data_IF_276382931342
#
_entry.id   IF_276382931342
#
_cell.length_a   1.000
_cell.length_b   1.000
_cell.length_c   1.000
_cell.angle_alpha   90.00
_cell.angle_beta   90.00
_cell.angle_gamma   90.00
#
_symmetry.space_group_name_H-M   'P 1'
#
loop_
_entity.id
_entity.type
_entity.pdbx_description
1 polymer ?
#
# COMPACT_ATOMS: atom_id res chain seq x y z
N UNK A 1 -11.35 2.25 26.57
CA UNK A 1 -11.98 3.27 25.72
C UNK A 1 -11.83 2.93 24.09
N UNK A 2 -12.70 2.49 23.33
CA UNK A 2 -12.99 2.49 22.14
C UNK A 2 -11.96 3.69 21.66
N UNK A 3 -10.88 3.29 20.56
CA UNK A 3 -10.45 4.44 20.29
C UNK A 3 -11.34 5.19 19.24
N UNK A 4 -11.20 6.51 19.04
CA UNK A 4 -12.07 7.51 18.18
C UNK A 4 -10.92 7.91 17.20
N UNK A 5 -11.41 8.25 16.20
CA UNK A 5 -10.92 8.66 14.90
C UNK A 5 -11.49 10.24 14.47
N UNK A 6 -10.71 11.49 14.99
CA UNK A 6 -11.28 12.79 14.78
C UNK A 6 -10.96 13.50 13.44
N UNK A 7 -10.23 12.91 12.70
CA UNK A 7 -9.66 13.16 11.47
C UNK A 7 -8.91 12.07 10.53
N UNK A 8 -8.93 12.41 9.43
CA UNK A 8 -8.05 11.50 8.26
C UNK A 8 -7.17 11.99 7.47
N UNK A 9 -6.30 12.07 7.12
CA UNK A 9 -4.82 12.78 6.37
C UNK A 9 -4.63 11.78 5.42
N UNK A 10 -4.61 12.13 4.13
CA UNK A 10 -3.97 11.38 3.32
C UNK A 10 -3.19 12.41 2.58
N UNK A 11 -1.85 11.74 2.60
CA UNK A 11 -0.59 12.36 1.65
C UNK A 11 -0.57 11.31 0.45
N UNK A 12 0.08 11.81 -0.25
CA UNK A 12 0.87 11.02 -1.60
C UNK A 12 2.72 10.97 -1.31
N UNK A 13 3.26 10.07 -1.66
CA UNK A 13 4.64 9.77 -1.57
C UNK A 13 5.10 10.55 -3.05
N UNK A 14 4.66 11.91 -3.47
CA UNK A 14 4.97 12.47 -4.63
C UNK A 14 3.81 12.19 -5.82
N UNK A 15 4.25 11.74 -6.78
CA UNK A 15 3.25 11.10 -7.76
C UNK A 15 2.41 9.88 -7.50
N UNK A 16 1.07 9.44 -7.47
CA UNK A 16 0.68 7.96 -7.01
C UNK A 16 0.05 7.88 -8.39
N UNK A 17 0.47 7.52 -9.58
CA UNK A 17 -0.57 7.73 -10.79
C UNK A 17 -1.81 6.85 -10.58
N UNK A 18 -1.39 5.79 -9.96
CA UNK A 18 -3.07 4.57 -10.17
C UNK A 18 -3.96 5.07 -8.79
N UNK A 19 -3.55 6.14 -8.17
CA UNK A 19 -3.69 6.59 -7.20
C UNK A 19 -5.13 7.93 -7.17
N UNK A 20 -6.44 7.39 -6.77
CA UNK A 20 -7.53 8.71 -6.56
C UNK A 20 -7.73 9.04 -5.07
N UNK A 21 -7.08 9.73 -4.57
CA UNK A 21 -7.21 10.51 -3.16
C UNK A 21 -8.85 10.79 -2.90
N UNK A 22 -9.07 11.42 -4.13
CA UNK A 22 -10.66 12.17 -4.20
C UNK A 22 -11.72 11.10 -4.08
N UNK A 23 -11.57 10.07 -4.58
CA UNK A 23 -12.45 8.83 -4.77
C UNK A 23 -12.16 8.39 -4.08
N UNK A 24 -11.43 8.07 -3.10
CA UNK A 24 -11.33 7.40 -1.76
C UNK A 24 -11.59 7.52 -0.81
N UNK A 25 -11.11 9.36 -0.58
CA UNK A 25 -12.34 9.80 0.38
C UNK A 25 -13.46 10.13 0.41
N UNK A 26 -14.36 10.11 -1.07
CA UNK A 26 -15.58 10.24 -1.78
C UNK A 26 -16.33 8.84 -0.92
N UNK A 27 -15.57 8.12 -1.02
CA UNK A 27 -16.41 6.70 -0.73
C UNK A 27 -16.53 6.75 1.37
N UNK A 28 -15.08 7.01 1.48
CA UNK A 28 -15.41 7.56 3.37
C UNK A 28 -15.99 7.86 3.59
N UNK A 29 -16.66 9.16 2.96
CA UNK A 29 -17.26 9.81 3.89
C UNK A 29 -18.92 9.37 4.02
N UNK A 30 -18.89 8.45 2.82
CA UNK A 30 -20.35 7.97 3.00
C UNK A 30 -20.08 7.34 4.20
N UNK A 31 -19.45 6.48 4.93
CA UNK A 31 -18.91 5.80 6.15
C UNK A 31 -18.97 7.25 7.54
N UNK A 32 -19.42 8.55 7.12
CA UNK A 32 -18.92 9.36 7.89
C UNK A 32 -17.96 9.67 8.74
N UNK A 33 -16.85 9.51 7.92
CA UNK A 33 -15.34 10.05 8.29
C UNK A 33 -14.62 11.49 7.45
N UNK A 34 -14.15 12.26 8.38
CA UNK A 34 -13.93 13.38 7.96
C UNK A 34 -12.04 12.99 7.57
N UNK A 35 -12.19 13.25 5.72
CA UNK A 35 -11.26 13.15 5.26
C UNK A 35 -10.75 14.33 4.64
N UNK A 36 -9.23 14.61 5.10
CA UNK A 36 -8.60 15.46 4.39
C UNK A 36 -7.50 15.21 3.71
N UNK A 37 -7.07 15.84 2.19
CA UNK A 37 -5.99 15.56 1.17
C UNK A 37 -4.81 16.41 1.48
N UNK A 38 -3.83 15.92 2.30
CA UNK A 38 -2.65 16.92 2.21
C UNK A 38 -2.05 17.21 0.67
N UNK A 39 -2.04 16.37 0.06
CA UNK A 39 -1.22 16.01 -1.01
C UNK A 39 0.08 15.75 -0.91
N UNK A 40 1.01 15.79 -2.21
CA UNK A 40 2.16 15.54 -1.88
C UNK A 40 3.52 15.90 -0.72
N UNK A 41 3.31 14.78 0.28
CA UNK A 41 4.87 15.17 0.97
C UNK A 41 5.92 15.93 0.86
N UNK A 42 6.35 16.20 -0.54
CA UNK A 42 7.89 16.12 -1.09
C UNK A 42 7.54 18.29 -1.27
N UNK A 43 6.04 18.81 -1.39
CA UNK A 43 5.62 19.88 -2.34
C UNK A 43 6.15 21.60 -1.67
N UNK A 44 6.71 20.73 0.01
CA UNK A 44 7.41 21.99 0.54
C UNK A 44 9.31 21.98 1.01
N UNK A 45 10.01 20.98 0.15
CA UNK A 45 11.16 20.54 0.89
C UNK A 45 11.86 21.46 0.00
N UNK A 46 12.85 22.37 0.99
CA UNK A 46 14.17 22.71 0.47
C UNK A 46 15.16 22.04 -0.11
N UNK A 47 15.85 22.64 -0.64
CA UNK A 47 16.95 21.33 -1.15
C UNK A 47 17.78 20.54 -0.49
N UNK A 48 18.21 21.54 0.70
CA UNK A 48 19.11 20.27 1.79
C UNK A 48 17.80 19.09 2.19
N UNK A 49 16.37 19.21 2.65
CA UNK A 49 15.71 18.72 2.85
C UNK A 49 15.57 17.19 2.02
N UNK A 50 15.39 18.27 0.44
CA UNK A 50 15.58 17.46 -0.46
C UNK A 50 16.46 15.81 -0.44
N UNK A 51 18.27 16.67 -0.44
CA UNK A 51 19.43 15.57 -0.03
C UNK A 51 18.89 14.13 1.08
N UNK A 52 18.86 15.66 1.99
CA UNK A 52 18.94 14.79 3.22
C UNK A 52 17.71 13.41 3.18
N UNK A 53 16.37 13.89 2.26
CA UNK A 53 15.30 12.54 2.49
C UNK A 53 15.79 11.56 1.30
N UNK A 54 16.07 12.17 0.27
CA UNK A 54 16.65 11.35 -0.84
C UNK A 54 17.81 10.40 -0.50
N UNK A 55 18.77 10.33 0.56
CA UNK A 55 19.70 9.94 1.11
C UNK A 55 18.86 8.63 2.06
N UNK A 56 18.09 9.51 2.60
CA UNK A 56 17.19 8.47 3.75
C UNK A 56 16.24 7.27 2.93
N UNK A 57 15.69 7.95 2.07
CA UNK A 57 15.06 6.60 0.94
C UNK A 57 15.96 5.54 0.75
N UNK A 58 16.98 6.27 0.07
CA UNK A 58 18.57 5.02 -0.47
C UNK A 58 19.02 4.33 0.74
N UNK A 59 19.27 4.13 1.91
CA UNK A 59 19.35 3.65 3.12
C UNK A 59 18.36 2.88 3.24
N UNK A 60 17.07 3.10 3.03
CA UNK A 60 16.25 2.49 3.17
C UNK A 60 15.41 0.87 2.35
N UNK A 61 16.74 0.98 1.05
CA UNK A 61 16.83 0.23 0.21
C UNK A 61 17.02 -1.54 0.63
N UNK A 62 16.07 -2.55 0.35
CA UNK A 62 16.03 -4.03 0.42
C UNK A 62 17.08 -4.33 -0.66
N UNK A 63 18.62 -4.69 -0.48
CA UNK A 63 19.56 -5.30 -1.50
C UNK A 63 19.26 -6.69 -1.80
N UNK A 64 18.84 -7.62 -0.45
CA UNK A 64 18.88 -8.40 -0.74
C UNK A 64 17.74 -8.82 0.25
N UNK A 65 16.75 -9.84 -0.32
CA UNK A 65 15.73 -10.31 0.51
C UNK A 65 16.32 -11.15 1.49
N UNK A 66 16.97 -11.89 1.32
CA UNK A 66 17.36 -13.21 2.25
C UNK A 66 18.13 -12.26 3.84
N UNK A 67 18.31 -11.02 3.37
CA UNK A 67 18.97 -10.40 4.31
C UNK A 67 18.29 -9.19 5.47
N UNK A 68 18.12 -9.21 6.89
CA UNK A 68 17.58 -8.20 7.12
C UNK A 68 18.82 -6.65 7.36
N UNK A 69 19.85 -6.74 6.19
CA UNK A 69 20.72 -5.66 6.60
C UNK A 69 20.28 -4.52 5.05
N UNK A 70 20.28 -3.58 5.33
CA UNK A 70 19.58 -2.62 4.55
C UNK A 70 21.54 -1.95 3.68
N UNK A 71 20.62 -0.77 2.50
CA UNK A 71 21.70 -0.40 2.28
C UNK A 71 22.67 1.16 3.02
N UNK A 72 23.13 0.47 4.42
CA UNK A 72 23.86 1.40 4.99
C UNK A 72 24.68 2.71 4.47
N UNK A 73 25.25 2.22 3.00
CA UNK A 73 26.13 3.67 1.93
C UNK A 73 25.53 3.10 1.17
N UNK A 74 24.95 4.13 0.74
CA UNK A 74 23.83 4.07 -0.86
C UNK A 74 25.10 4.63 -1.76
N UNK A 75 25.18 4.20 -2.76
CA UNK A 75 26.24 4.85 -4.06
C UNK A 75 25.48 6.51 -4.38
N UNK A 76 26.11 7.38 -4.58
CA UNK A 76 25.52 8.35 -5.55
C UNK A 76 24.94 8.17 -6.64
N UNK A 77 24.30 7.02 -7.63
CA UNK A 77 23.34 7.23 -8.33
C UNK A 77 22.20 6.70 -7.58
N UNK A 78 22.11 6.46 -6.35
CA UNK A 78 20.72 5.97 -5.55
C UNK A 78 20.21 6.91 -4.76
N UNK A 79 21.32 7.85 -4.14
CA UNK A 79 20.58 8.95 -4.27
C UNK A 79 20.16 9.68 -5.01
N UNK A 80 20.64 9.96 -6.18
CA UNK A 80 20.57 10.75 -6.96
C UNK A 80 19.09 10.58 -7.83
N UNK A 81 19.33 8.62 -8.06
CA UNK A 81 17.62 8.79 -7.84
C UNK A 81 16.51 8.80 -7.44
N UNK A 82 17.18 8.81 -6.07
CA UNK A 82 15.43 8.93 -4.83
C UNK A 82 15.32 10.89 -5.30
N UNK A 83 16.27 11.41 -4.70
CA UNK A 83 16.45 13.15 -5.34
C UNK A 83 15.36 13.79 -6.38
N UNK A 84 16.03 12.83 -7.76
CA UNK A 84 15.10 12.80 -9.19
C UNK A 84 13.59 12.33 -8.33
N UNK A 85 13.40 11.48 -7.71
CA UNK A 85 11.83 10.79 -7.50
C UNK A 85 11.40 11.79 -6.56
N UNK A 86 11.90 12.49 -5.59
CA UNK A 86 10.89 13.08 -4.74
C UNK A 86 10.68 14.62 -5.43
N UNK A 87 11.54 15.36 -6.58
CA UNK A 87 11.26 16.30 -7.33
C UNK A 87 10.23 16.14 -8.80
N UNK A 88 10.56 15.04 -9.50
CA UNK A 88 9.91 15.15 -10.62
C UNK A 88 8.64 13.82 -10.38
N UNK A 89 8.68 13.34 -9.19
CA UNK A 89 7.97 11.75 -8.67
C UNK A 89 7.42 11.35 -10.02
N UNK A 90 9.14 10.30 -10.51
CA UNK A 90 8.72 9.28 -11.12
C UNK A 90 8.11 8.22 -10.63
N UNK A 91 7.44 7.50 -11.36
CA UNK A 91 7.37 5.91 -10.99
C UNK A 91 8.81 5.07 -10.42
N UNK A 92 8.45 4.19 -9.50
CA UNK A 92 10.01 2.96 -9.34
C UNK A 92 9.30 1.95 -9.36
N UNK A 93 10.10 0.97 -10.42
CA UNK A 93 9.84 -0.62 -10.86
C UNK A 93 10.92 -1.16 -9.87
N UNK A 94 10.70 -2.07 -9.52
CA UNK A 94 11.64 -2.97 -9.22
C UNK A 94 12.70 -2.99 -7.81
N UNK A 95 12.51 -1.80 -7.44
CA UNK A 95 13.23 -1.18 -5.80
C UNK A 95 12.62 -1.85 -5.10
N UNK A 96 12.55 -2.43 -3.46
CA UNK A 96 12.27 -2.80 -2.68
C UNK A 96 12.50 -2.11 -1.75
N UNK A 97 11.59 -1.48 -0.46
CA UNK A 97 11.90 -0.40 0.41
C UNK A 97 11.63 -1.34 1.41
N UNK A 98 12.31 -1.05 2.68
CA UNK A 98 12.11 -1.63 4.37
C UNK A 98 10.26 -0.40 4.76
N UNK A 99 9.61 -1.41 4.89
CA UNK A 99 8.76 -0.92 5.54
C UNK A 99 8.97 0.22 6.60
N UNK A 100 9.35 -0.25 7.88
CA UNK A 100 9.93 -0.06 8.78
C UNK A 100 10.08 1.95 8.71
N UNK A 101 11.54 1.57 8.01
CA UNK A 101 12.68 2.38 7.52
C UNK A 101 11.53 3.74 6.82
N UNK A 102 10.70 3.27 5.68
CA UNK A 102 9.65 4.33 5.15
C UNK A 102 8.73 4.57 5.99
N UNK A 103 8.14 4.13 6.99
CA UNK A 103 7.53 4.79 8.18
C UNK A 103 8.00 6.02 8.61
N UNK A 104 8.99 5.77 9.19
CA UNK A 104 10.08 6.72 9.85
C UNK A 104 10.45 7.79 9.12
N UNK A 105 10.33 7.98 7.68
CA UNK A 105 10.80 8.93 6.85
C UNK A 105 9.50 9.28 7.09
N UNK A 106 8.52 8.91 6.20
CA UNK A 106 7.13 9.70 6.32
C UNK A 106 6.38 10.39 7.73
N UNK A 107 6.82 9.20 8.88
CA UNK A 107 6.53 10.27 9.65
C UNK A 107 7.20 11.68 10.17
N UNK A 108 8.40 11.79 9.87
CA UNK A 108 9.71 13.02 9.49
C UNK A 108 9.33 14.13 8.86
N UNK A 109 8.52 13.40 7.76
CA UNK A 109 7.58 14.51 6.50
C UNK A 109 6.89 15.09 7.18
N UNK A 110 5.92 14.29 8.29
CA UNK A 110 4.32 15.43 8.34
C UNK A 110 4.80 16.13 9.52
N UNK A 111 4.07 17.58 9.17
CA UNK A 111 4.21 18.36 10.47
C UNK A 111 3.88 18.03 12.12
N UNK A 112 4.57 18.17 12.62
CA UNK A 112 4.28 18.32 13.84
C UNK A 112 2.96 18.19 14.46
N UNK A 113 2.30 19.30 14.42
CA UNK A 113 1.29 19.91 14.83
C UNK A 113 -0.08 18.68 14.77
N UNK A 114 0.08 18.09 13.15
CA UNK A 114 -0.75 16.89 13.14
C UNK A 114 -0.84 15.80 13.57
N UNK A 115 0.46 15.51 14.32
CA UNK A 115 0.77 13.92 15.11
C UNK A 115 -0.56 13.83 15.85
N UNK A 116 -1.37 14.02 16.40
CA UNK A 116 -2.12 13.70 17.54
C UNK A 116 -2.91 12.16 17.26
N UNK A 117 -3.13 11.94 18.47
CA UNK A 117 -3.09 10.47 18.94
C UNK A 117 -4.85 9.89 18.16
N UNK A 118 -5.51 11.35 17.74
CA UNK A 118 -6.93 10.87 17.39
C UNK A 118 -6.96 11.02 15.55
N UNK A 119 -5.78 11.61 15.25
CA UNK A 119 -5.65 11.84 13.78
C UNK A 119 -5.27 9.88 13.24
N UNK A 120 -5.51 9.97 12.38
CA UNK A 120 -5.27 8.82 11.25
C UNK A 120 -4.62 9.72 10.18
N UNK A 121 -2.91 8.71 10.44
CA UNK A 121 -2.32 9.76 8.53
C UNK A 121 -1.94 8.02 7.73
N UNK A 122 -2.46 8.34 6.68
CA UNK A 122 -2.12 8.04 5.60
C UNK A 122 -1.28 7.86 4.33
N UNK A 123 -0.47 7.45 3.73
CA UNK A 123 0.42 7.88 2.86
C UNK A 123 -0.16 6.54 1.69
N UNK A 124 -0.03 7.19 0.60
CA UNK A 124 -0.43 6.35 -0.47
C UNK A 124 1.36 6.37 -1.20
N UNK A 125 1.39 5.55 -1.91
CA UNK A 125 2.75 5.24 -2.37
C UNK A 125 2.69 4.12 -3.66
N UNK A 126 3.78 4.83 -4.60
CA UNK A 126 3.40 3.60 -5.81
C UNK A 126 5.28 2.66 -5.45
N UNK A 127 5.78 3.00 -4.18
CA UNK A 127 7.33 2.56 -3.59
C UNK A 127 6.65 0.62 -3.65
N UNK A 128 7.27 -0.36 -3.75
CA UNK A 128 7.33 -1.64 -3.50
C UNK A 128 7.83 -1.57 -2.13
N UNK A 129 7.06 -2.44 -0.67
CA UNK A 129 8.23 -2.10 0.01
C UNK A 129 7.50 -3.85 0.76
N UNK A 130 8.34 -4.08 2.06
CA UNK A 130 8.09 -5.35 2.59
C UNK A 130 8.53 -5.09 4.00
N UNK A 131 8.25 -6.15 4.79
CA UNK A 131 9.06 -6.54 6.08
C UNK A 131 9.91 -7.54 5.88
N UNK A 132 10.37 -7.64 7.07
CA UNK A 132 11.56 -8.62 7.61
C UNK A 132 10.91 -9.77 8.33
N UNK A 133 10.57 -11.25 7.65
CA UNK A 133 9.93 -12.05 8.27
C UNK A 133 11.06 -12.94 9.50
N UNK A 134 10.83 -13.13 10.92
CA UNK A 134 12.06 -14.20 11.15
C UNK A 134 11.71 -15.54 11.35
N UNK A 135 10.40 -15.89 10.93
CA UNK A 135 10.01 -17.33 10.60
C UNK A 135 10.80 -18.23 9.91
N UNK A 136 11.25 -17.23 8.56
CA UNK A 136 11.55 -17.59 7.21
C UNK A 136 12.79 -16.90 6.65
N UNK A 137 13.41 -15.78 7.83
CA UNK A 137 14.28 -15.54 7.42
C UNK A 137 14.83 -14.47 6.18
N UNK A 138 13.64 -13.95 5.70
CA UNK A 138 13.06 -12.99 4.49
C UNK A 138 11.99 -12.25 3.92
N UNK A 139 12.54 -11.12 3.25
CA UNK A 139 11.63 -10.07 3.35
C UNK A 139 10.64 -10.13 2.31
N UNK A 140 9.32 -10.23 3.05
CA UNK A 140 8.14 -10.13 2.47
C UNK A 140 7.44 -9.22 1.93
N UNK A 141 6.79 -8.88 0.96
CA UNK A 141 6.60 -7.50 0.06
C UNK A 141 5.25 -7.30 0.90
N UNK A 142 4.55 -5.93 1.08
CA UNK A 142 3.71 -6.44 1.70
C UNK A 142 2.48 -4.67 0.80
N UNK A 143 1.23 -5.18 0.82
CA UNK A 143 0.62 -3.69 -0.03
C UNK A 143 0.27 -2.75 1.27
N UNK A 144 0.21 -2.96 2.55
CA UNK A 144 0.01 -2.02 3.35
C UNK A 144 0.33 -2.16 4.66
N UNK A 145 1.35 -1.09 5.58
CA UNK A 145 1.82 -0.96 7.07
C UNK A 145 0.77 -0.45 7.74
N UNK A 146 0.53 -1.06 8.63
CA UNK A 146 -0.47 0.44 10.00
C UNK A 146 0.41 0.52 11.18
N UNK A 147 0.88 1.81 10.85
CA UNK A 147 1.56 2.21 12.72
C UNK A 147 1.14 3.99 12.68
N UNK A 148 1.44 4.75 13.86
CA UNK A 148 1.10 6.04 13.70
C UNK A 148 0.99 6.37 12.32
N UNK A 149 1.92 6.27 11.71
CA UNK A 149 1.51 6.74 10.04
C UNK A 149 1.37 5.50 8.68
N UNK A 150 0.30 5.23 8.58
CA UNK A 150 0.02 4.43 7.75
C UNK A 150 0.68 4.49 6.33
N UNK A 151 0.70 3.41 5.65
CA UNK A 151 1.34 3.19 4.69
C UNK A 151 0.43 1.96 3.54
N UNK A 152 0.19 2.55 2.22
CA UNK A 152 -0.21 2.12 1.72
C UNK A 152 -0.15 2.24 -0.07
N UNK A 153 0.10 0.75 -0.54
CA UNK A 153 1.27 1.14 -1.60
C UNK A 153 0.46 0.38 -2.77
N UNK A 154 0.28 0.98 -4.12
CA UNK A 154 -0.42 0.61 -5.79
C UNK A 154 0.86 -0.62 -5.75
N UNK A 155 2.17 -0.07 -6.01
CA UNK A 155 2.99 -1.00 -6.58
C UNK A 155 2.85 -2.08 -5.74
N UNK A 156 2.52 -2.10 -4.39
CA UNK A 156 2.76 -3.81 -3.44
C UNK A 156 1.26 -4.32 -3.40
N UNK A 157 0.07 -3.64 -4.04
CA UNK A 157 -1.22 -4.09 -3.88
C UNK A 157 -0.99 -4.94 -5.24
N UNK A 158 -0.32 -4.32 -6.36
CA UNK A 158 0.05 -5.36 -7.51
C UNK A 158 0.67 -6.44 -7.13
N UNK A 159 2.03 -6.17 -6.99
CA UNK A 159 3.11 -6.98 -6.79
C UNK A 159 3.11 -8.57 -6.14
N UNK A 160 2.80 -7.32 -4.58
CA UNK A 160 2.92 -8.18 -3.37
C UNK A 160 2.18 -9.99 -2.79
N UNK A 161 0.62 -9.80 -3.54
CA UNK A 161 0.06 -11.11 -3.06
C UNK A 161 0.51 -11.56 -4.40
N UNK A 162 0.35 -12.78 -4.12
CA UNK A 162 0.61 -14.15 -4.72
C UNK A 162 -0.59 -14.34 -6.21
N UNK A 163 0.30 -14.12 -7.30
CA UNK A 163 -0.81 -14.69 -8.53
C UNK A 163 -1.87 -15.85 -8.32
N UNK A 164 -2.82 -15.72 -8.81
CA UNK A 164 -3.93 -17.18 -8.73
C UNK A 164 -3.62 -18.72 -8.72
N UNK A 165 -3.34 -19.51 -7.95
CA UNK A 165 -3.21 -20.65 -8.14
C UNK A 165 -3.13 -21.43 -9.48
N UNK A 166 -3.88 -21.05 -10.29
CA UNK A 166 -4.22 -21.33 -11.80
C UNK A 166 -3.29 -21.22 -12.24
N UNK A 167 -2.34 -19.32 -12.32
CA UNK A 167 -1.68 -18.81 -13.32
C UNK A 167 -0.63 -20.29 -12.72
N UNK A 168 -0.14 -20.01 -11.61
CA UNK A 168 1.55 -20.99 -11.68
C UNK A 168 0.84 -22.41 -12.25
N UNK A 169 -0.21 -22.70 -12.29
CA UNK A 169 -0.71 -24.22 -12.85
C UNK A 169 0.24 -24.26 -14.30
N UNK A 170 -0.65 -23.46 -14.71
CA UNK A 170 -0.74 -23.46 -16.42
C UNK A 170 0.99 -22.43 -16.55
N UNK A 171 1.76 -22.15 -16.21
CA UNK A 171 3.30 -21.28 -16.01
C UNK A 171 4.07 -22.50 -16.19
N UNK A 172 3.32 -24.07 -15.19
CA UNK A 172 4.43 -25.01 -15.40
C UNK A 172 4.01 -25.88 -16.01
N UNK A 173 2.83 -26.11 -16.66
CA UNK A 173 2.48 -26.87 -17.99
C UNK A 173 2.85 -26.11 -19.41
N UNK A 174 2.82 -25.01 -19.10
CA UNK A 174 3.43 -24.22 -20.68
C UNK A 174 4.71 -23.73 -20.55
N UNK A 175 5.29 -24.32 -19.32
CA UNK A 175 7.06 -23.48 -19.15
C UNK A 175 6.92 -21.97 -18.99
N UNK A 176 8.12 -21.92 -19.08
CA UNK A 176 8.62 -20.31 -18.80
C UNK A 176 7.90 -19.05 -20.08
N UNK A 177 7.22 -19.42 -20.82
CA UNK A 177 6.19 -18.86 -22.13
C UNK A 177 5.34 -17.85 -21.27
N UNK A 178 5.64 -16.42 -21.06
CA UNK A 178 4.57 -15.67 -20.74
C UNK A 178 3.50 -15.51 -21.42
N UNK A 179 3.32 -16.55 -22.46
CA UNK A 179 2.40 -16.72 -23.45
C UNK A 179 0.79 -16.47 -22.81
N UNK A 180 0.45 -15.18 -22.89
CA UNK A 180 -0.99 -14.52 -22.16
C UNK A 180 -1.93 -15.65 -23.17
N UNK A 181 -1.76 -15.09 -24.24
CA UNK A 181 -2.41 -15.59 -25.38
C UNK A 181 -2.62 -16.99 -25.32
N UNK A 182 -2.05 -17.87 -24.97
CA UNK A 182 -2.16 -19.62 -24.91
C UNK A 182 -3.08 -19.69 -23.63
N UNK A 183 -2.76 -18.70 -22.64
CA UNK A 183 -3.59 -19.08 -21.57
C UNK A 183 -4.64 -18.66 -21.39
N UNK A 184 -5.45 -17.41 -22.28
CA UNK A 184 -6.70 -16.86 -22.39
C UNK A 184 -7.02 -18.22 -23.51
N UNK A 185 -6.58 -18.63 -24.47
CA UNK A 185 -6.95 -19.78 -25.19
C UNK A 185 -7.27 -21.03 -24.83
N UNK A 186 -6.69 -21.52 -23.25
CA UNK A 186 -7.17 -22.34 -22.27
C UNK A 186 -7.67 -22.21 -21.80
N UNK A 187 -8.67 -20.96 -21.24
CA UNK A 187 -9.81 -20.73 -20.76
C UNK A 187 -9.46 -19.84 -19.27
N UNK A 188 -8.23 -19.62 -19.00
CA UNK A 188 -8.24 -19.44 -18.17
C UNK A 188 -8.41 -17.44 -17.83
N UNK A 189 -9.64 -17.26 -17.41
CA UNK A 189 -10.00 -16.06 -16.68
C UNK A 189 -8.78 -15.06 -15.89
N UNK A 190 -8.50 -14.01 -16.45
CA UNK A 190 -7.69 -12.91 -15.65
C UNK A 190 -8.04 -12.74 -14.20
N UNK A 191 -7.52 -13.21 -12.90
CA UNK A 191 -8.45 -12.98 -11.57
C UNK A 191 -6.81 -11.99 -11.06
N UNK A 192 -6.30 -10.98 -11.69
CA UNK A 192 -5.22 -10.07 -11.11
C UNK A 192 -5.84 -8.19 -11.23
N UNK A 193 -5.22 -7.68 -10.74
CA UNK A 193 -4.88 -6.55 -11.23
C UNK A 193 -3.28 -6.09 -11.34
N UNK A 194 -3.50 -5.63 -13.00
CA UNK A 194 -2.19 -4.81 -13.56
C UNK A 194 -2.22 -3.56 -13.02
N UNK A 195 -1.11 -2.17 -13.23
CA UNK A 195 -0.97 -1.48 -13.12
C UNK A 195 -2.46 -0.57 -14.22
N UNK A 196 -3.01 0.56 -13.50
CA UNK A 196 -3.84 1.52 -14.42
C UNK A 196 -5.09 0.86 -14.32
N UNK A 197 -5.35 -0.13 -14.02
CA UNK A 197 -6.76 -0.93 -13.47
C UNK A 197 -7.47 0.19 -13.03
N UNK A 198 -8.94 0.15 -13.18
CA UNK A 198 -9.87 0.99 -12.91
C UNK A 198 -10.33 0.01 -11.07
N UNK A 199 -10.09 -0.64 -10.83
CA UNK A 199 -10.53 -1.38 -9.41
C UNK A 199 -9.42 -1.25 -8.49
N UNK A 200 -8.01 -0.77 -8.72
CA UNK A 200 -7.37 -0.06 -8.03
C UNK A 200 -7.63 0.34 -6.73
N UNK A 201 -8.21 1.74 -6.32
CA UNK A 201 -9.09 2.76 -5.97
C UNK A 201 -9.94 1.83 -4.80
N UNK A 202 -10.52 0.80 -5.63
CA UNK A 202 -11.25 0.58 -4.66
C UNK A 202 -11.07 -0.80 -4.03
N UNK A 203 -9.92 -1.35 -4.44
CA UNK A 203 -9.25 -2.27 -3.71
C UNK A 203 -8.01 -1.53 -2.49
N UNK A 204 -7.80 -0.39 -2.65
CA UNK A 204 -6.81 0.92 -1.50
C UNK A 204 -7.93 0.71 -0.89
N UNK A 205 -8.86 1.23 -0.94
CA UNK A 205 -10.12 1.89 -0.17
C UNK A 205 -10.53 0.59 1.30
N UNK A 206 -10.31 -0.76 0.92
CA UNK A 206 -10.44 -1.90 1.69
C UNK A 206 -9.05 -2.04 2.86
N UNK A 207 -8.16 -1.83 2.57
CA UNK A 207 -6.82 -1.29 3.03
C UNK A 207 -6.59 0.16 3.94
N UNK A 208 -7.00 0.77 3.12
CA UNK A 208 -7.73 2.28 4.08
C UNK A 208 -8.76 1.57 5.33
N UNK A 209 -9.73 0.82 5.36
CA UNK A 209 -10.54 0.48 6.17
C UNK A 209 -10.01 -0.67 7.50
N UNK A 210 -8.98 -1.37 6.56
CA UNK A 210 -7.70 -1.67 8.07
C UNK A 210 -6.87 -0.82 8.83
N UNK A 211 -7.06 0.55 7.92
CA UNK A 211 -5.88 1.14 8.67
C UNK A 211 -6.99 1.97 9.52
N UNK A 212 -8.34 1.84 9.48
CA UNK A 212 -9.18 2.58 10.31
C UNK A 212 -9.60 1.51 11.35
N UNK A 213 -9.34 0.10 11.54
CA UNK A 213 -10.13 -1.04 11.97
C UNK A 213 -8.93 -0.49 13.33
N UNK A 214 -7.30 -0.78 12.08
CA UNK A 214 -5.93 -0.80 13.24
C UNK A 214 -6.30 0.15 14.21
N UNK A 215 -6.63 1.20 14.08
CA UNK A 215 -6.08 2.72 14.71
C UNK A 215 -7.79 2.48 15.77
N UNK A 216 -8.55 2.51 16.02
CA UNK A 216 -9.40 2.29 16.84
C UNK A 216 -9.40 0.46 17.68
N UNK A 217 -9.26 -0.64 17.36
CA UNK A 217 -9.09 -1.70 18.40
C UNK A 217 -7.76 -2.14 18.34
N UNK A 218 -6.77 -2.06 17.02
CA UNK A 218 -5.39 -2.58 17.74
C UNK A 218 -5.72 -3.74 16.52
N UNK A 219 -6.28 -3.99 15.67
CA UNK A 219 -6.59 -5.28 14.77
C UNK A 219 -6.89 -4.97 13.83
N UNK A 220 -6.33 -4.84 12.33
CA UNK A 220 -6.79 -4.51 10.70
C UNK A 220 -7.88 -5.76 10.10
N UNK A 221 -7.54 -6.92 10.56
CA UNK A 221 -7.75 -7.80 9.70
C UNK A 221 -8.89 -9.22 10.32
N UNK A 222 -9.68 -9.32 9.36
CA UNK A 222 -10.70 -10.35 9.56
C UNK A 222 -10.76 -11.22 8.55
N UNK A 223 -10.93 -12.86 9.55
CA UNK A 223 -10.77 -14.39 8.51
C UNK A 223 -12.07 -14.57 7.25
N UNK A 224 -12.83 -13.46 7.72
CA UNK A 224 -14.10 -13.60 6.78
C UNK A 224 -13.94 -13.36 5.16
N UNK A 225 -13.40 -13.96 3.96
CA UNK A 225 -12.75 -14.04 3.15
C UNK A 225 -13.87 -12.80 2.44
N UNK A 226 -15.25 -12.21 2.90
CA UNK A 226 -16.00 -11.64 1.38
C UNK A 226 -16.19 -10.11 2.78
N UNK A 227 -15.08 -10.46 3.67
CA UNK A 227 -14.90 -8.75 4.57
C UNK A 227 -14.33 -7.87 3.47
N UNK A 228 -13.99 -7.25 3.77
CA UNK A 228 -13.24 -5.99 2.98
C UNK A 228 -11.74 -6.12 4.22
N UNK A 229 -11.73 -6.42 5.05
CA UNK A 229 -10.74 -6.27 6.07
C UNK A 229 -10.01 -7.39 5.92
N UNK A 230 -10.81 -8.55 5.51
CA UNK A 230 -9.77 -9.80 4.73
C UNK A 230 -8.05 -9.96 4.78
N UNK A 231 -7.40 -10.44 5.34
CA UNK A 231 -5.83 -10.21 5.30
C UNK A 231 -5.67 -11.11 3.64
N UNK A 232 -5.67 -10.72 2.53
CA UNK A 232 -5.49 -11.26 1.17
C UNK A 232 -4.48 -11.49 0.63
N UNK A 233 -3.60 -12.67 0.31
CA UNK A 233 -2.53 -13.08 0.21
C UNK A 233 -1.94 -13.27 -1.37
N UNK A 234 -3.31 -13.51 -1.59
CA UNK A 234 -3.72 -14.12 -3.07
C UNK A 234 -4.49 -12.64 -4.23
N UNK A 235 -4.04 -12.28 -5.19
CA UNK A 235 -4.75 -11.35 -6.39
C UNK A 235 -6.07 -12.06 -6.40
N UNK A 236 -6.29 -13.31 -6.18
CA UNK A 236 -7.97 -13.60 -6.62
C UNK A 236 -8.77 -13.70 -5.18
N UNK A 237 -7.87 -13.58 -4.35
CA UNK A 237 -8.61 -12.97 -2.98
C UNK A 237 -9.36 -11.74 -2.98
N UNK A 238 -8.35 -10.90 -3.48
CA UNK A 238 -8.73 -9.29 -3.62
C UNK A 238 -9.83 -9.02 -4.32
N UNK A 239 -9.74 -10.14 -5.52
CA UNK A 239 -10.71 -9.55 -7.30
C UNK A 239 -11.88 -10.43 -6.07
N UNK A 240 -12.05 -11.62 -5.57
CA UNK A 240 -13.47 -11.78 -4.89
C UNK A 240 -13.81 -10.99 -3.95
N UNK A 241 -13.20 -10.36 -3.33
CA UNK A 241 -13.75 -9.17 -2.42
C UNK A 241 -14.22 -7.94 -2.58
N UNK A 242 -13.26 -7.76 -4.17
CA UNK A 242 -14.26 -6.61 -5.35
C UNK A 242 -15.32 -7.16 -6.08
N UNK A 243 -15.80 -8.31 -6.11
CA UNK A 243 -16.57 -8.64 -6.53
C UNK A 243 -17.82 -8.52 -5.70
N UNK A 244 -17.54 -9.47 -4.85
CA UNK A 244 -18.88 -8.86 -3.26
C UNK A 244 -18.52 -7.65 -2.69
N UNK A 245 -18.64 -6.42 -2.99
CA UNK A 245 -18.47 -5.44 -2.59
C UNK A 245 -19.94 -4.92 -1.65
N UNK A 246 -20.94 -5.99 -1.66
CA UNK A 246 -22.10 -5.14 -1.01
C UNK A 246 -22.76 -6.36 -0.06
N UNK A 247 -22.90 -6.61 1.11
CA UNK A 247 -22.44 -5.66 2.22
C UNK A 247 -20.49 -5.82 2.38
N UNK A 248 -20.05 -4.67 2.16
CA UNK A 248 -18.82 -4.42 2.37
C UNK A 248 -18.30 -5.20 3.71
N UNK A 249 -19.07 -4.97 4.79
CA UNK A 249 -18.27 -5.43 5.70
C UNK A 249 -19.10 -6.93 6.42
N UNK A 250 -18.86 -7.81 6.72
CA UNK A 250 -19.28 -8.95 7.43
C UNK A 250 -20.34 -8.32 8.88
N UNK A 251 -20.94 -9.19 9.33
CA UNK A 251 -21.73 -9.29 10.72
C UNK A 251 -21.15 -8.41 11.60
N UNK A 252 -19.96 -9.18 11.81
CA UNK A 252 -19.03 -8.50 13.32
C UNK A 252 -18.19 -6.98 12.95
N UNK A 253 -17.94 -6.72 11.19
CA UNK A 253 -17.42 -5.48 11.44
C UNK A 253 -18.11 -4.84 10.45
N UNK A 254 -19.54 -4.71 10.29
CA UNK A 254 -20.64 -3.78 10.35
C UNK A 254 -20.74 -2.67 11.34
N UNK A 255 -19.80 -1.94 11.43
CA UNK A 255 -19.69 -0.62 13.18
C UNK A 255 -19.89 0.04 12.09
N UNK A 256 -19.99 0.94 11.15
CA UNK A 256 -20.04 1.69 10.17
C UNK A 256 -21.23 1.43 9.31
N UNK A 257 -22.27 2.37 9.67
CA UNK A 257 -23.52 2.41 8.75
C UNK A 257 -22.92 3.56 7.78
N UNK A 258 -23.01 2.97 6.24
CA UNK A 258 -23.52 4.21 5.10
C UNK A 258 -24.72 5.33 5.66
N UNK A 259 -23.67 6.67 5.71
CA UNK A 259 -24.83 7.91 5.89
C UNK A 259 -25.41 7.76 4.30
N UNK A 260 -26.58 7.82 4.30
CA UNK A 260 -27.40 8.36 3.10
C UNK A 260 -27.38 9.25 2.29
#
# INVERSE_FOLDING_TARGET
MKGRIDKIFFYQDGNTPDIDPVKIKNDLTKYGFDTCIEGSLFSNLDSNSVEKYAEMFAKSRVLNINSNTLNDTPLYGEIKYEKNRIITSSSSTGILYDALELSYIYYDLIKKELLKKNFLHIIFTNRLFGTWEDSDLRYHARVSLYSAVSIISSAGLIEAPARSRGYYFLKFQLGDIDDYSNMIENGFEKKWLDYGDKRINDALLNYVFQAIFYQIFGEPFCSNKNCCLYNAHWQEEIINILENKEPRFCSKHNLFKKVK
#
